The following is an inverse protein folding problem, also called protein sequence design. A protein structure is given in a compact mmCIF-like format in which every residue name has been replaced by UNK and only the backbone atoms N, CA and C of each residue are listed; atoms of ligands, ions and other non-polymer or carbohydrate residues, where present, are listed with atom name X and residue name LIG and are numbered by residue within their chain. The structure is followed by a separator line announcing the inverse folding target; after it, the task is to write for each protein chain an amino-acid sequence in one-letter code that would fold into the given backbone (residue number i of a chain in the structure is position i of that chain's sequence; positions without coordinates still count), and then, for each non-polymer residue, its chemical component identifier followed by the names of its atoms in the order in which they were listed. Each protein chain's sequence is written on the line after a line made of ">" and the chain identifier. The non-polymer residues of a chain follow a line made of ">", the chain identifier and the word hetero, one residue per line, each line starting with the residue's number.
data_IF_114781270768
#
_entry.id   IF_114781270768
#
_cell.length_a   1.000
_cell.length_b   1.000
_cell.length_c   1.000
_cell.angle_alpha   90.00
_cell.angle_beta   90.00
_cell.angle_gamma   90.00
#
_symmetry.space_group_name_H-M   'P 1'
#
loop_
_entity.id
_entity.type
_entity.pdbx_description
1 polymer ?
#
# COMPACT_ATOMS: atom_id res chain seq x y z
N UNK A 1 -30.96 28.25 22.06
CA UNK A 1 -30.14 27.04 22.16
C UNK A 1 -30.32 26.68 23.61
N UNK A 2 -31.09 25.03 22.69
CA UNK A 2 -31.76 24.48 23.88
C UNK A 2 -30.60 23.50 23.60
N UNK A 3 -30.03 22.54 24.91
CA UNK A 3 -29.05 21.64 25.56
C UNK A 3 -29.84 20.66 25.37
N UNK A 4 -29.86 19.67 25.04
CA UNK A 4 -31.06 18.37 25.39
C UNK A 4 -30.09 17.63 25.35
N UNK A 5 -29.45 16.85 27.27
CA UNK A 5 -28.53 15.89 27.70
C UNK A 5 -29.27 14.54 27.91
N UNK A 6 -29.39 13.38 27.36
CA UNK A 6 -29.68 12.20 27.19
C UNK A 6 -28.52 11.54 28.33
N UNK A 7 -29.11 11.02 29.37
CA UNK A 7 -28.59 10.54 30.49
C UNK A 7 -28.51 9.20 30.23
N UNK A 8 -27.98 8.26 29.70
CA UNK A 8 -28.20 6.37 29.66
C UNK A 8 -27.71 6.18 30.80
N UNK A 9 -28.64 5.75 31.83
CA UNK A 9 -28.34 4.80 32.84
C UNK A 9 -28.18 3.34 32.54
N UNK A 10 -27.29 2.80 32.99
CA UNK A 10 -27.26 1.27 32.78
C UNK A 10 -26.98 0.26 33.95
N UNK A 11 -28.23 -0.22 34.29
CA UNK A 11 -28.85 -0.72 35.37
C UNK A 11 -27.92 -2.01 35.50
N UNK A 12 -26.64 -2.01 36.69
CA UNK A 12 -26.26 -3.18 37.21
C UNK A 12 -26.93 -4.33 38.02
N UNK A 13 -27.47 -5.49 37.45
CA UNK A 13 -27.61 -6.91 37.94
C UNK A 13 -26.29 -6.88 39.31
N UNK A 14 -27.76 -7.42 40.18
CA UNK A 14 -26.38 -7.76 41.74
C UNK A 14 -25.78 -8.78 41.65
N UNK A 15 -24.62 -9.24 41.81
CA UNK A 15 -24.25 -10.50 42.04
C UNK A 15 -23.82 -10.53 43.56
N UNK A 16 -23.51 -11.48 44.10
CA UNK A 16 -23.05 -11.23 45.79
C UNK A 16 -21.62 -11.38 45.74
N UNK A 17 -21.55 -10.42 46.93
CA UNK A 17 -19.91 -9.96 48.23
C UNK A 17 -19.05 -9.41 47.01
N UNK A 18 -18.87 -8.23 47.75
CA UNK A 18 -17.34 -8.30 48.21
C UNK A 18 -15.72 -8.36 47.40
N UNK A 19 -16.54 -7.25 46.03
CA UNK A 19 -15.32 -6.01 45.75
C UNK A 19 -15.88 -5.31 44.95
N UNK A 20 -15.33 -3.84 45.61
CA UNK A 20 -15.71 -2.59 44.85
C UNK A 20 -15.12 -2.39 43.62
N UNK A 21 -15.83 -2.35 42.51
CA UNK A 21 -15.27 -2.02 41.32
C UNK A 21 -15.67 -0.47 41.14
N UNK A 22 -14.77 0.02 40.79
CA UNK A 22 -14.98 1.82 40.40
C UNK A 22 -15.06 1.84 39.35
N UNK A 23 -16.39 1.60 38.36
CA UNK A 23 -16.87 2.09 37.14
C UNK A 23 -17.08 3.36 36.83
N UNK A 24 -15.96 3.92 35.89
CA UNK A 24 -15.90 5.62 35.50
C UNK A 24 -16.64 6.07 34.73
N UNK A 25 -17.53 6.82 35.08
CA UNK A 25 -18.86 7.09 34.02
C UNK A 25 -18.08 8.47 33.33
N UNK A 26 -18.01 8.09 31.52
CA UNK A 26 -17.96 8.62 30.73
C UNK A 26 -18.77 9.62 29.70
N UNK A 27 -18.89 10.89 30.18
CA UNK A 27 -19.86 11.39 29.86
C UNK A 27 -19.48 11.80 28.32
N UNK A 28 -20.38 11.47 27.41
CA UNK A 28 -20.06 12.07 25.98
C UNK A 28 -20.86 12.97 25.96
N UNK A 29 -20.63 14.57 25.29
CA UNK A 29 -21.51 15.55 25.37
C UNK A 29 -21.56 15.56 23.49
N UNK A 30 -22.63 15.68 22.81
CA UNK A 30 -22.59 15.62 21.77
C UNK A 30 -23.62 17.36 21.77
N UNK A 31 -22.35 18.30 21.27
CA UNK A 31 -23.46 19.10 20.37
C UNK A 31 -23.31 19.14 19.07
N UNK A 32 -24.80 19.17 18.89
CA UNK A 32 -25.64 19.52 17.35
C UNK A 32 -25.61 21.04 17.01
N UNK A 33 -25.22 21.20 16.42
CA UNK A 33 -24.64 22.57 15.86
C UNK A 33 -25.91 22.86 14.95
N UNK A 34 -26.75 22.92 14.45
CA UNK A 34 -27.82 23.15 13.36
C UNK A 34 -28.25 24.86 13.71
N UNK A 35 -26.62 25.31 12.67
CA UNK A 35 -27.08 26.62 11.81
C UNK A 35 -27.81 26.27 10.90
N UNK A 36 -29.26 26.99 10.63
CA UNK A 36 -29.48 27.32 9.58
C UNK A 36 -29.16 28.04 8.22
N UNK A 37 -28.30 27.10 7.32
CA UNK A 37 -28.13 27.83 5.93
C UNK A 37 -29.36 28.04 5.30
N UNK A 38 -29.45 29.84 5.06
CA UNK A 38 -30.31 30.56 4.58
C UNK A 38 -29.59 30.14 2.74
N UNK A 39 -30.43 29.45 2.35
CA UNK A 39 -30.04 29.10 0.73
C UNK A 39 -30.32 30.42 0.03
N UNK A 40 -28.57 30.47 -0.37
CA UNK A 40 -28.47 31.67 -1.63
C UNK A 40 -28.93 31.31 -3.07
N UNK A 41 -29.82 31.78 -3.85
CA UNK A 41 -30.18 31.57 -4.86
C UNK A 41 -28.28 31.55 -6.07
N UNK A 42 -28.22 30.06 -6.33
CA UNK A 42 -27.19 30.36 -7.49
C UNK A 42 -27.71 30.58 -8.79
N UNK A 43 -27.23 31.39 -8.70
CA UNK A 43 -27.02 32.67 -10.35
C UNK A 43 -26.16 31.18 -11.39
N UNK A 44 -26.66 30.63 -12.19
CA UNK A 44 -25.95 29.75 -13.01
C UNK A 44 -24.88 30.74 -13.68
N UNK A 45 -23.64 30.69 -14.01
CA UNK A 45 -22.62 30.95 -14.72
C UNK A 45 -22.57 30.47 -16.07
N UNK A 46 -22.67 30.87 -17.36
CA UNK A 46 -22.76 30.16 -18.43
C UNK A 46 -21.11 29.33 -18.40
N UNK A 47 -20.81 27.78 -18.29
CA UNK A 47 -19.85 26.72 -18.97
C UNK A 47 -19.33 27.11 -20.28
N UNK A 48 -18.78 28.33 -20.36
CA UNK A 48 -18.05 28.38 -21.70
C UNK A 48 -16.81 27.32 -21.81
N UNK A 49 -16.89 26.15 -22.55
CA UNK A 49 -16.24 25.16 -23.12
C UNK A 49 -14.82 25.90 -23.96
N UNK A 50 -13.94 25.48 -22.83
CA UNK A 50 -12.58 25.85 -22.86
C UNK A 50 -12.01 24.73 -23.92
N UNK A 51 -11.96 24.42 -25.67
CA UNK A 51 -11.69 23.62 -26.03
C UNK A 51 -9.98 23.30 -25.62
N UNK A 52 -9.67 21.65 -25.42
CA UNK A 52 -8.60 21.53 -24.55
C UNK A 52 -7.87 20.93 -25.78
N UNK A 53 -7.88 21.67 -26.74
CA UNK A 53 -6.69 21.31 -28.06
C UNK A 53 -6.59 22.05 -29.00
N UNK A 54 -5.56 22.69 -28.75
CA UNK A 54 -4.59 23.60 -29.27
C UNK A 54 -3.64 24.51 -29.01
N UNK A 55 -2.99 24.24 -27.74
CA UNK A 55 -2.11 25.63 -27.04
C UNK A 55 -0.87 24.04 -26.80
N UNK A 56 -0.24 23.52 -27.57
CA UNK A 56 1.36 22.93 -27.59
C UNK A 56 1.71 22.45 -28.59
N UNK A 57 1.24 23.63 -29.67
CA UNK A 57 2.08 23.51 -31.13
C UNK A 57 2.76 24.80 -31.66
N UNK A 58 3.30 25.21 -30.80
CA UNK A 58 4.01 26.69 -31.08
C UNK A 58 4.54 27.29 -29.87
N UNK A 59 6.19 26.35 -29.88
CA UNK A 59 6.99 27.47 -29.81
C UNK A 59 8.49 26.32 -29.17
N UNK A 60 9.15 25.66 -29.75
CA UNK A 60 10.12 25.20 -29.73
C UNK A 60 10.96 24.99 -31.89
N UNK A 61 11.07 26.41 -32.29
CA UNK A 61 12.46 26.13 -32.82
C UNK A 61 13.09 27.35 -32.68
N UNK A 62 14.13 26.14 -32.45
CA UNK A 62 15.48 26.93 -32.21
C UNK A 62 16.50 27.14 -30.96
N UNK A 63 16.87 25.90 -30.74
CA UNK A 63 18.53 25.80 -29.92
C UNK A 63 18.64 24.15 -29.66
N UNK A 64 19.37 23.22 -30.55
CA UNK A 64 20.37 22.17 -30.61
C UNK A 64 21.05 22.42 -29.71
N UNK A 65 20.59 22.70 -28.14
CA UNK A 65 21.64 22.22 -27.09
C UNK A 65 21.13 20.77 -26.54
N UNK A 66 21.97 19.79 -27.14
CA UNK A 66 21.55 18.91 -26.79
C UNK A 66 21.21 18.50 -25.26
N UNK A 67 19.89 17.63 -25.01
CA UNK A 67 19.36 17.84 -23.74
C UNK A 67 20.09 16.52 -23.69
N UNK A 68 21.32 16.48 -22.65
CA UNK A 68 22.04 14.92 -22.58
C UNK A 68 20.54 14.22 -21.56
N UNK A 69 20.65 13.14 -22.24
CA UNK A 69 19.48 12.19 -22.39
C UNK A 69 20.11 11.67 -21.39
N UNK A 70 19.86 11.93 -19.58
CA UNK A 70 20.49 10.93 -18.11
C UNK A 70 20.22 10.01 -18.97
N UNK A 71 21.13 9.00 -19.69
CA UNK A 71 21.26 7.35 -19.78
C UNK A 71 21.30 6.77 -18.16
N UNK A 72 19.93 6.42 -17.97
CA UNK A 72 19.89 5.31 -17.43
C UNK A 72 20.75 4.41 -17.24
N UNK A 73 21.79 3.87 -16.19
CA UNK A 73 22.84 2.98 -15.88
C UNK A 73 24.41 3.18 -16.01
N UNK A 74 24.84 2.53 -15.97
CA UNK A 74 26.31 2.43 -16.61
C UNK A 74 26.58 2.20 -17.45
N UNK A 75 27.76 2.12 -18.42
CA UNK A 75 28.60 1.60 -19.54
C UNK A 75 29.38 0.44 -19.23
N UNK A 76 30.08 -0.42 -20.04
CA UNK A 76 30.91 -1.31 -19.75
C UNK A 76 31.92 -1.12 -18.82
N UNK A 77 32.09 -2.02 -17.97
CA UNK A 77 33.44 -2.40 -16.77
C UNK A 77 34.99 -1.83 -17.43
N UNK A 78 35.43 -0.49 -16.80
CA UNK A 78 36.59 0.10 -16.89
C UNK A 78 37.35 -0.44 -16.14
N UNK A 79 38.45 -1.22 -16.65
CA UNK A 79 39.49 -2.09 -16.17
C UNK A 79 39.34 -2.96 -15.92
N UNK A 80 40.52 -3.65 -15.23
CA UNK A 80 40.59 -5.22 -14.55
C UNK A 80 39.16 -6.00 -14.27
N UNK A 81 38.54 -7.10 -14.10
CA UNK A 81 37.27 -7.48 -14.08
C UNK A 81 37.05 -7.53 -12.61
N UNK A 82 36.15 -7.47 -11.53
CA UNK A 82 36.29 -7.47 -10.35
C UNK A 82 36.36 -8.68 -9.80
N UNK A 83 36.92 -9.28 -8.80
CA UNK A 83 36.93 -10.80 -8.07
C UNK A 83 35.22 -11.29 -7.13
N UNK A 84 34.82 -12.53 -7.64
CA UNK A 84 33.57 -12.57 -6.69
C UNK A 84 32.89 -13.44 -7.64
N UNK A 85 31.73 -14.43 -7.27
CA UNK A 85 30.59 -15.12 -7.92
C UNK A 85 29.73 -14.23 -8.14
N UNK A 86 29.39 -13.27 -7.55
CA UNK A 86 28.05 -12.13 -7.96
C UNK A 86 28.53 -11.59 -9.12
N UNK A 87 28.98 -11.39 -9.51
CA UNK A 87 29.35 -10.25 -10.83
C UNK A 87 28.30 -11.33 -12.07
N UNK A 88 28.22 -10.69 -12.79
CA UNK A 88 27.49 -10.94 -14.22
C UNK A 88 28.61 -10.35 -15.16
N UNK A 89 28.93 -11.48 -16.19
CA UNK A 89 29.90 -11.10 -17.42
C UNK A 89 29.57 -10.62 -18.21
N UNK A 90 27.82 -10.34 -18.68
CA UNK A 90 27.47 -10.03 -19.80
C UNK A 90 27.60 -8.36 -19.45
N UNK A 91 26.55 -8.03 -18.07
CA UNK A 91 26.88 -6.92 -17.74
C UNK A 91 28.25 -5.67 -17.89
N UNK A 92 29.02 -6.70 -17.12
CA UNK A 92 30.50 -6.33 -17.04
C UNK A 92 31.07 -5.62 -18.70
N UNK A 93 30.75 -6.54 -19.25
CA UNK A 93 31.44 -6.53 -20.97
C UNK A 93 29.98 -5.08 -21.66
N UNK A 94 29.03 -4.94 -21.64
CA UNK A 94 27.88 -4.33 -22.31
C UNK A 94 27.61 -3.10 -21.60
N UNK A 95 27.64 -3.13 -19.94
CA UNK A 95 27.47 -2.42 -19.53
C UNK A 95 25.82 -3.09 -18.74
N UNK A 96 25.22 -1.99 -17.17
CA UNK A 96 24.39 -2.36 -17.19
C UNK A 96 23.08 -1.18 -16.87
N UNK A 97 22.35 -1.32 -17.58
CA UNK A 97 20.60 -0.34 -18.08
C UNK A 97 19.88 -0.84 -17.00
N UNK A 98 19.55 -1.50 -15.71
CA UNK A 98 18.73 -2.31 -15.15
C UNK A 98 18.51 -0.47 -14.17
N UNK A 99 17.45 -0.89 -13.70
CA UNK A 99 16.73 0.01 -12.13
C UNK A 99 16.98 -0.52 -11.03
N UNK A 100 18.64 -0.72 -10.79
CA UNK A 100 18.94 -1.31 -9.54
C UNK A 100 19.63 -0.11 -9.07
N UNK A 101 19.88 0.13 -7.55
CA UNK A 101 20.71 0.47 -6.85
C UNK A 101 22.28 0.74 -7.14
N UNK A 102 22.81 1.49 -7.09
CA UNK A 102 24.50 1.16 -7.45
C UNK A 102 25.23 0.19 -7.06
N UNK A 103 24.93 -0.07 -5.75
CA UNK A 103 25.49 -1.72 -5.05
C UNK A 103 25.42 -2.54 -6.01
N UNK A 104 23.97 -2.45 -6.72
CA UNK A 104 23.93 -4.03 -7.51
C UNK A 104 24.35 -3.77 -8.86
N UNK A 105 25.10 -2.71 -9.41
CA UNK A 105 25.58 -2.83 -10.57
C UNK A 105 26.49 -4.00 -10.74
N UNK A 106 26.12 -4.31 -11.96
CA UNK A 106 26.72 -5.86 -12.88
C UNK A 106 26.26 -6.88 -12.35
N UNK A 107 25.72 -6.59 -10.77
CA UNK A 107 25.82 -8.46 -10.00
C UNK A 107 24.64 -9.21 -10.92
N UNK A 108 25.23 -10.38 -10.63
CA UNK A 108 24.23 -11.26 -11.06
C UNK A 108 22.80 -11.14 -10.36
N UNK A 109 21.77 -11.79 -11.63
CA UNK A 109 20.04 -11.35 -10.70
C UNK A 109 20.18 -12.36 -9.73
N UNK A 110 20.61 -13.59 -9.43
CA UNK A 110 20.94 -14.27 -8.63
C UNK A 110 21.37 -13.68 -7.30
N UNK A 111 22.36 -13.39 -6.94
CA UNK A 111 23.72 -12.80 -6.23
C UNK A 111 22.51 -11.60 -5.65
N UNK A 112 22.09 -10.68 -6.39
CA UNK A 112 20.93 -9.57 -6.11
C UNK A 112 19.86 -10.33 -5.25
N UNK A 113 18.85 -11.07 -5.66
CA UNK A 113 17.78 -11.74 -4.81
C UNK A 113 18.74 -12.30 -3.91
N UNK A 114 19.73 -13.38 -3.86
CA UNK A 114 19.97 -13.69 -2.20
C UNK A 114 20.66 -12.90 -1.42
N UNK A 115 21.07 -11.39 -1.94
CA UNK A 115 21.21 -10.60 -0.78
C UNK A 115 20.25 -9.84 -0.23
N UNK A 116 19.36 -9.99 -0.93
CA UNK A 116 17.62 -8.94 -0.60
C UNK A 116 17.35 -9.83 0.59
N UNK A 117 17.79 -11.07 -0.03
CA UNK A 117 16.83 -12.67 1.05
C UNK A 117 17.10 -12.21 2.61
N UNK A 118 18.75 -11.85 2.54
CA UNK A 118 19.09 -11.61 3.70
C UNK A 118 18.51 -10.68 4.76
N UNK A 119 17.78 -9.95 4.02
CA UNK A 119 17.58 -8.84 4.89
C UNK A 119 15.78 -8.93 4.48
N UNK A 120 15.09 -9.26 4.02
CA UNK A 120 13.50 -9.51 4.18
C UNK A 120 12.92 -9.21 5.12
N UNK A 121 12.10 -8.07 5.31
CA UNK A 121 11.10 -7.45 6.70
C UNK A 121 10.14 -9.02 6.73
N UNK A 122 9.94 -9.08 8.13
CA UNK A 122 8.79 -10.57 8.10
C UNK A 122 7.03 -10.18 7.68
N UNK A 123 7.34 -9.07 6.92
CA UNK A 123 5.90 -8.67 6.39
C UNK A 123 5.77 -9.15 5.22
N UNK A 124 4.42 -9.63 4.63
CA UNK A 124 3.98 -10.48 3.54
C UNK A 124 3.17 -9.41 2.74
N UNK A 125 2.67 -8.75 1.06
CA UNK A 125 1.61 -8.66 0.51
C UNK A 125 0.81 -9.10 -0.42
N UNK A 126 -0.49 -8.96 -0.21
CA UNK A 126 -1.34 -9.68 -0.72
C UNK A 126 -1.93 -9.37 -1.94
N UNK A 127 -2.32 -9.61 -2.94
CA UNK A 127 -3.60 -8.66 -3.41
C UNK A 127 -4.44 -9.39 -4.36
N UNK A 128 -5.73 -9.30 -4.45
CA UNK A 128 -6.80 -9.96 -5.26
C UNK A 128 -6.50 -9.64 -7.26
N UNK A 129 -6.72 -10.72 -7.70
CA UNK A 129 -6.36 -10.72 -8.75
C UNK A 129 -8.05 -11.70 -9.65
N UNK A 130 -9.30 -10.82 -9.62
CA UNK A 130 -10.54 -11.65 -10.24
C UNK A 130 -10.48 -10.81 -11.61
N UNK A 131 -10.02 -9.55 -11.96
CA UNK A 131 -10.55 -8.83 -12.99
C UNK A 131 -9.34 -8.31 -13.64
N UNK A 132 -7.61 -8.71 -13.50
CA UNK A 132 -6.87 -7.51 -14.41
C UNK A 132 -6.61 -6.70 -14.01
N UNK A 133 -6.39 -6.41 -12.66
CA UNK A 133 -5.90 -5.14 -12.08
C UNK A 133 -4.33 -4.63 -12.76
N UNK A 134 -4.54 -3.63 -13.11
CA UNK A 134 -3.42 -3.00 -13.18
C UNK A 134 -2.32 -2.53 -12.30
N UNK A 135 -3.06 -2.38 -11.09
CA UNK A 135 -2.03 -1.80 -9.92
C UNK A 135 -1.29 -2.79 -9.11
N UNK A 136 -1.34 -4.23 -10.08
CA UNK A 136 -0.62 -5.38 -9.10
C UNK A 136 1.23 -4.88 -9.47
N UNK A 137 1.35 -4.87 -10.65
CA UNK A 137 2.63 -4.28 -11.27
C UNK A 137 3.22 -2.85 -10.07
N UNK A 138 2.72 -2.38 -9.96
CA UNK A 138 2.82 -1.23 -9.57
C UNK A 138 2.88 -1.35 -7.52
N UNK A 139 2.41 -2.53 -6.72
CA UNK A 139 2.55 -2.67 -5.68
C UNK A 139 3.39 -3.86 -5.65
N UNK A 140 3.64 -4.71 -6.27
CA UNK A 140 5.40 -5.70 -6.68
C UNK A 140 6.54 -4.90 -6.22
N UNK A 141 6.35 -3.23 -7.16
CA UNK A 141 7.30 -2.51 -7.13
C UNK A 141 7.70 -2.23 -5.94
N UNK A 142 6.72 -1.52 -5.17
CA UNK A 142 6.67 -0.76 -3.82
C UNK A 142 7.13 -1.68 -2.99
N UNK A 143 6.49 -3.29 -2.98
CA UNK A 143 6.98 -4.48 -2.05
C UNK A 143 8.39 -4.60 -2.09
N UNK A 144 8.94 -4.61 -3.38
CA UNK A 144 10.10 -4.89 -3.09
C UNK A 144 10.69 -3.44 -3.40
N UNK A 145 10.53 -2.19 -2.90
CA UNK A 145 11.27 -0.98 -2.16
C UNK A 145 11.06 -1.35 -1.01
N UNK A 146 10.19 -1.53 -0.05
CA UNK A 146 9.94 -1.80 1.24
C UNK A 146 10.45 -2.86 2.19
N UNK A 147 11.08 -3.70 0.95
CA UNK A 147 11.69 -4.76 1.23
C UNK A 147 10.79 -5.78 2.04
N UNK A 148 9.68 -6.18 1.54
CA UNK A 148 8.45 -7.12 2.00
C UNK A 148 9.20 -8.66 1.67
N UNK A 149 8.64 -9.52 2.49
CA UNK A 149 9.21 -10.89 2.48
C UNK A 149 8.93 -11.60 1.24
N UNK A 150 7.21 -11.76 0.67
CA UNK A 150 7.19 -12.15 -0.46
C UNK A 150 5.55 -11.53 -0.90
N UNK A 151 5.43 -11.29 -2.19
CA UNK A 151 3.91 -10.73 -2.90
C UNK A 151 2.98 -12.12 -3.17
N UNK A 152 1.80 -11.99 -2.57
CA UNK A 152 0.98 -13.01 -3.26
C UNK A 152 -0.48 -12.18 -3.94
N UNK A 153 -0.14 -13.42 -4.92
CA UNK A 153 -1.64 -12.96 -6.04
C UNK A 153 -2.44 -13.83 -5.71
N UNK A 154 -3.88 -13.56 -5.39
CA UNK A 154 -5.06 -14.03 -4.92
C UNK A 154 -6.20 -14.24 -6.33
N UNK A 155 -6.18 -15.78 -6.47
CA UNK A 155 -6.79 -15.78 -7.73
C UNK A 155 -6.67 -15.87 -9.19
N UNK A 156 -6.43 -15.43 -10.21
CA UNK A 156 -6.21 -15.11 -11.56
C UNK A 156 -4.41 -15.23 -11.36
N UNK A 157 -3.70 -16.39 -12.20
CA UNK A 157 -2.18 -16.29 -11.89
C UNK A 157 -1.51 -15.39 -13.11
N UNK A 158 -2.50 -15.10 -14.14
CA UNK A 158 -1.84 -14.17 -14.89
C UNK A 158 -2.50 -12.32 -14.55
N UNK A 159 -0.87 -11.42 -14.37
CA UNK A 159 -1.41 -10.62 -14.02
C UNK A 159 -0.32 -9.25 -15.02
N UNK A 160 -0.68 -8.32 -15.10
CA UNK A 160 0.06 -6.91 -15.67
C UNK A 160 1.08 -6.43 -14.60
N UNK A 161 2.32 -6.91 -15.29
CA UNK A 161 4.22 -6.50 -15.17
C UNK A 161 4.26 -5.41 -15.12
N UNK A 162 3.44 -4.56 -16.07
CA UNK A 162 4.33 -3.10 -16.65
C UNK A 162 4.44 -2.40 -15.57
N UNK A 163 3.42 -2.22 -14.62
CA UNK A 163 3.59 -1.65 -12.96
C UNK A 163 5.13 -2.11 -12.63
N UNK A 164 5.27 -3.09 -12.81
CA UNK A 164 6.35 -3.86 -11.47
C UNK A 164 8.17 -3.02 -12.39
N UNK A 165 8.18 -2.29 -13.82
CA UNK A 165 9.23 -1.79 -14.16
C UNK A 165 10.27 -2.91 -13.98
N UNK A 166 10.76 -4.10 -14.21
CA UNK A 166 10.92 -5.85 -14.28
C UNK A 166 11.59 -5.80 -12.83
N UNK A 167 10.98 -5.29 -11.64
CA UNK A 167 11.54 -5.54 -10.03
C UNK A 167 10.96 -6.70 -9.60
N UNK A 168 9.89 -7.23 -10.78
CA UNK A 168 9.35 -8.67 -10.08
C UNK A 168 10.51 -9.31 -10.44
N UNK A 169 11.68 -9.77 -10.80
CA UNK A 169 12.57 -10.21 -11.37
C UNK A 169 13.36 -10.66 -9.81
N UNK A 170 13.29 -9.79 -9.09
CA UNK A 170 14.01 -9.59 -7.77
C UNK A 170 12.96 -9.72 -6.44
N UNK A 171 11.87 -9.56 -6.91
CA UNK A 171 10.69 -9.94 -5.45
C UNK A 171 9.92 -11.26 -5.53
N UNK A 172 10.00 -11.86 -4.23
CA UNK A 172 9.37 -12.99 -4.51
C UNK A 172 7.69 -13.43 -4.50
N UNK A 173 7.22 -13.68 -5.56
CA UNK A 173 5.63 -13.55 -6.22
C UNK A 173 5.12 -15.18 -6.03
N UNK A 174 4.68 -15.26 -4.88
CA UNK A 174 3.76 -16.52 -5.30
C UNK A 174 2.16 -16.33 -5.35
N UNK A 175 1.72 -17.28 -6.22
CA UNK A 175 0.39 -17.36 -6.48
C UNK A 175 -0.65 -18.85 -5.71
N UNK A 176 -1.77 -18.02 -5.16
CA UNK A 176 -3.11 -18.44 -4.83
C UNK A 176 -3.77 -18.33 -5.51
N UNK A 177 -4.78 -19.83 -6.12
CA UNK A 177 -5.88 -19.91 -6.70
C UNK A 177 -7.02 -19.73 -6.45
N UNK A 178 -7.07 -19.63 -5.18
CA UNK A 178 -8.50 -19.14 -4.17
C UNK A 178 -7.82 -18.63 -3.02
N UNK A 179 -9.05 -17.98 -1.93
CA UNK A 179 -9.14 -17.14 -0.96
C UNK A 179 -8.42 -18.14 0.11
N UNK A 180 -9.35 -19.48 0.33
CA UNK A 180 -9.00 -20.75 0.63
C UNK A 180 -7.88 -21.02 1.04
N UNK A 181 -6.94 -21.22 0.20
CA UNK A 181 -5.57 -21.74 -0.40
C UNK A 181 -4.37 -20.45 0.20
N UNK A 182 -5.10 -19.48 0.31
CA UNK A 182 -4.02 -18.39 0.59
C UNK A 182 -4.48 -18.23 2.41
N UNK A 183 -5.47 -18.30 2.57
CA UNK A 183 -5.55 -18.27 4.38
C UNK A 183 -5.04 -19.53 5.23
N UNK A 184 -5.04 -20.85 4.22
CA UNK A 184 -4.81 -21.60 4.98
C UNK A 184 -3.17 -21.77 5.21
N UNK A 185 -2.31 -21.37 3.70
CA UNK A 185 -0.59 -20.63 3.40
C UNK A 185 -0.61 -20.03 4.87
N UNK A 186 -1.33 -18.47 5.11
CA UNK A 186 -0.82 -17.98 6.15
C UNK A 186 -0.68 -17.74 7.29
N UNK A 187 -2.03 -19.06 7.78
CA UNK A 187 -2.26 -19.60 9.05
C UNK A 187 -1.09 -20.55 9.52
N UNK A 188 -0.84 -21.66 8.58
CA UNK A 188 0.40 -21.81 8.47
C UNK A 188 1.64 -21.31 8.38
N UNK A 189 2.00 -20.39 8.09
CA UNK A 189 3.09 -19.61 8.25
C UNK A 189 3.27 -18.65 9.63
N UNK A 190 2.01 -18.86 10.48
CA UNK A 190 1.63 -17.87 11.45
C UNK A 190 1.61 -16.67 11.25
N UNK A 191 1.07 -16.03 9.92
CA UNK A 191 0.74 -14.41 9.63
C UNK A 191 -0.26 -14.42 10.05
N UNK A 192 -0.55 -12.56 10.54
CA UNK A 192 -1.78 -12.49 11.14
C UNK A 192 -2.25 -11.80 9.47
N UNK A 193 -3.61 -12.17 9.12
CA UNK A 193 -4.22 -11.22 7.82
C UNK A 193 -4.67 -10.08 8.49
N UNK A 194 -4.18 -8.69 7.53
CA UNK A 194 -4.53 -7.38 7.88
C UNK A 194 -5.05 -6.99 6.42
N UNK A 195 -6.96 -6.92 6.10
CA UNK A 195 -7.17 -5.90 5.52
C UNK A 195 -6.94 -4.58 4.93
N UNK A 196 -6.87 -4.51 3.94
CA UNK A 196 -6.83 -2.58 3.68
C UNK A 196 -7.68 -2.76 2.71
N UNK A 197 -8.60 -2.04 3.28
CA UNK A 197 -10.20 -1.69 2.81
C UNK A 197 -11.05 -0.21 3.70
N UNK A 198 -12.08 0.02 3.21
CA UNK A 198 -13.15 0.79 3.55
C UNK A 198 -14.33 -0.12 4.17
N UNK A 199 -14.36 -0.64 5.66
CA UNK A 199 -15.58 -0.95 5.69
C UNK A 199 -16.27 -0.40 6.70
N UNK A 200 -17.26 -0.83 7.16
CA UNK A 200 -18.24 -0.01 8.70
C UNK A 200 -17.38 -0.05 10.10
N UNK A 201 -16.89 -1.66 10.02
CA UNK A 201 -16.04 -1.45 11.25
C UNK A 201 -14.42 -1.96 10.91
N UNK A 202 -13.74 -1.05 9.74
CA UNK A 202 -12.83 -0.83 9.63
C UNK A 202 -11.67 0.13 10.95
N UNK A 203 -10.66 -0.11 11.52
CA UNK A 203 -9.77 0.71 12.03
C UNK A 203 -8.88 1.74 11.44
N UNK A 204 -8.98 2.70 12.28
CA UNK A 204 -7.87 3.56 11.22
C UNK A 204 -6.61 3.19 11.22
N UNK A 205 -5.83 3.07 10.65
CA UNK A 205 -4.33 2.37 9.55
C UNK A 205 -3.58 3.04 10.78
N UNK A 206 -3.89 4.80 11.11
CA UNK A 206 -2.76 5.43 11.38
C UNK A 206 -2.61 5.48 13.37
N UNK A 207 -3.74 4.73 13.77
CA UNK A 207 -3.24 4.42 14.89
C UNK A 207 -3.37 2.90 15.75
N UNK A 208 -3.70 2.23 14.33
CA UNK A 208 -3.45 0.76 14.80
C UNK A 208 -1.93 0.13 14.80
N UNK A 209 -1.72 -0.67 16.04
CA UNK A 209 -0.57 -1.55 15.91
C UNK A 209 -0.15 -2.43 15.49
N UNK A 210 0.05 -1.93 14.16
CA UNK A 210 0.31 -3.17 13.26
C UNK A 210 1.54 -4.54 13.30
N UNK A 211 1.01 -5.96 13.51
CA UNK A 211 1.45 -6.99 13.95
C UNK A 211 3.18 -6.91 13.17
N UNK A 212 4.25 -7.18 13.46
CA UNK A 212 5.43 -7.72 13.11
C UNK A 212 5.72 -8.61 11.99
N UNK A 213 4.86 -9.40 12.32
CA UNK A 213 4.29 -11.09 11.40
C UNK A 213 3.05 -10.69 10.68
N UNK A 214 2.77 -10.21 9.51
CA UNK A 214 1.82 -10.56 9.29
C UNK A 214 1.63 -9.90 7.56
N UNK A 215 0.58 -10.07 6.79
CA UNK A 215 0.50 -10.28 5.36
C UNK A 215 -1.03 -8.96 5.49
N UNK A 216 -0.89 -7.71 4.32
CA UNK A 216 -0.73 -6.86 4.18
C UNK A 216 -1.98 -7.33 2.85
N UNK A 217 -3.09 -7.53 2.96
CA UNK A 217 -4.37 -8.03 1.96
C UNK A 217 -4.79 -6.73 1.38
N UNK A 218 -4.59 -5.98 0.18
CA UNK A 218 -5.88 -5.52 -0.63
C UNK A 218 -6.27 -6.16 -1.60
N UNK A 219 -7.47 -5.30 -1.85
CA UNK A 219 -8.64 -5.67 -2.94
C UNK A 219 -8.31 -5.21 -4.14
N UNK A 220 -9.23 -5.54 -5.20
CA UNK A 220 -9.32 -4.87 -6.50
C UNK A 220 -9.38 -3.66 -6.65
N UNK A 221 -8.97 -3.49 -7.70
CA UNK A 221 -9.63 -1.60 -8.26
C UNK A 221 -11.08 -1.60 -8.72
N UNK A 222 -12.13 -1.49 -7.84
CA UNK A 222 -13.56 -1.01 -7.91
C UNK A 222 -14.06 -1.62 -6.97
N UNK A 223 -14.01 -3.21 -7.16
CA UNK A 223 -14.61 -3.98 -5.81
C UNK A 223 -14.46 -3.83 -4.84
N UNK A 224 -13.04 -3.50 -4.27
CA UNK A 224 -12.63 -3.56 -2.94
C UNK A 224 -11.91 -5.14 -2.81
N UNK A 225 -11.91 -5.01 -1.49
CA UNK A 225 -11.53 -5.91 -0.58
C UNK A 225 -12.88 -7.27 -1.00
N UNK A 226 -12.86 -8.15 -0.83
CA UNK A 226 -13.68 -9.44 -1.03
C UNK A 226 -13.93 -9.51 0.76
N UNK A 227 -15.48 -9.93 0.37
CA UNK A 227 -16.21 -9.60 1.61
C UNK A 227 -15.48 -11.26 2.72
N UNK A 228 -15.14 -12.25 1.94
CA UNK A 228 -14.43 -13.41 2.48
C UNK A 228 -13.01 -13.13 2.49
N UNK A 229 -12.51 -12.12 2.31
CA UNK A 229 -10.69 -12.48 2.79
C UNK A 229 -11.30 -10.89 4.10
N UNK A 230 -12.15 -9.85 4.04
CA UNK A 230 -12.73 -9.21 4.99
C UNK A 230 -13.15 -10.70 6.54
N UNK A 231 -13.69 -10.97 6.02
CA UNK A 231 -14.34 -11.85 7.25
C UNK A 231 -12.57 -12.88 8.17
N UNK A 232 -12.07 -13.12 6.86
CA UNK A 232 -10.81 -13.84 7.29
C UNK A 232 -9.14 -13.11 8.16
N UNK A 233 -9.86 -11.74 8.10
CA UNK A 233 -8.56 -10.89 8.12
C UNK A 233 -8.70 -11.18 9.70
N UNK A 234 -7.78 -10.41 10.44
CA UNK A 234 -7.94 -10.58 12.39
C UNK A 234 -8.44 -8.83 12.37
N UNK A 235 -8.22 -7.92 11.25
CA UNK A 235 -8.76 -6.78 11.30
C UNK A 235 -8.72 -6.29 10.24
N UNK A 236 -9.59 -5.08 9.74
CA UNK A 236 -9.76 -4.37 8.34
C UNK A 236 -9.31 -3.17 8.50
N UNK A 237 -8.33 -2.70 8.04
CA UNK A 237 -7.58 -0.65 8.13
C UNK A 237 -8.36 0.02 6.89
N UNK A 238 -8.98 1.23 7.23
CA UNK A 238 -9.24 2.05 6.68
C UNK A 238 -7.90 3.02 6.70
N UNK A 239 -7.34 3.74 5.96
CA UNK A 239 -6.63 4.75 5.90
C UNK A 239 -7.50 6.16 5.61
N UNK A 240 -7.53 7.18 6.65
CA UNK A 240 -8.13 8.44 6.73
C UNK A 240 -7.69 8.76 5.24
N UNK A 241 -8.99 9.40 5.00
CA UNK A 241 -9.45 10.49 3.77
C UNK A 241 -9.90 11.31 3.85
N UNK A 242 -9.58 12.86 3.64
CA UNK A 242 -10.00 14.34 4.22
C UNK A 242 -10.66 15.13 2.83
N UNK A 243 -10.69 14.28 1.36
CA UNK A 243 -11.21 14.90 0.30
C UNK A 243 -12.43 14.72 -0.03
N UNK A 244 -12.80 14.84 -1.28
CA UNK A 244 -13.95 14.61 -1.71
C UNK A 244 -14.23 12.73 -2.43
N UNK A 245 -13.08 12.64 -2.55
CA UNK A 245 -13.62 10.59 -3.23
C UNK A 245 -13.76 10.29 -2.37
N UNK A 246 -14.37 9.04 -2.66
CA UNK A 246 -14.84 7.82 -1.55
C UNK A 246 -13.93 6.88 -1.49
N UNK A 247 -12.00 6.76 -2.35
CA UNK A 247 -11.45 6.09 -2.48
C UNK A 247 -10.21 6.42 -3.06
N UNK A 248 -9.09 5.74 -2.32
CA UNK A 248 -7.80 6.34 -3.31
C UNK A 248 -7.40 5.13 -4.28
N UNK A 249 -6.27 5.09 -4.99
CA UNK A 249 -6.01 4.20 -5.90
C UNK A 249 -5.39 3.10 -4.86
N UNK A 250 -5.46 1.43 -5.48
CA UNK A 250 -4.65 0.61 -4.68
C UNK A 250 -3.93 0.79 -4.53
N UNK A 251 -2.92 0.68 -5.77
CA UNK A 251 -1.55 0.82 -5.12
C UNK A 251 -0.98 1.69 -4.11
N UNK A 252 -2.18 3.25 -4.27
CA UNK A 252 -1.30 4.35 -3.33
C UNK A 252 -1.85 3.87 -1.60
N UNK A 253 -2.81 2.90 -1.82
CA UNK A 253 -2.98 2.55 -0.49
C UNK A 253 -1.83 1.25 -0.03
N UNK A 254 -1.60 0.41 -0.81
CA UNK A 254 -0.63 -0.44 -0.57
C UNK A 254 0.60 0.61 -0.13
N UNK A 255 1.08 1.53 -0.74
CA UNK A 255 1.97 2.08 -0.31
C UNK A 255 2.63 2.61 0.61
N UNK A 256 0.72 2.91 1.37
CA UNK A 256 0.65 3.84 2.41
C UNK A 256 0.99 2.78 3.87
N UNK A 257 0.27 1.73 3.27
CA UNK A 257 -0.10 0.85 4.52
C UNK A 257 1.40 0.09 4.60
N UNK A 258 2.45 -0.24 3.47
CA UNK A 258 3.45 -0.52 4.02
C UNK A 258 4.42 0.22 4.53
N UNK A 259 4.26 1.34 3.98
CA UNK A 259 5.13 2.42 4.49
C UNK A 259 4.80 2.77 6.58
N UNK A 260 3.92 2.30 6.52
CA UNK A 260 3.00 2.28 8.36
C UNK A 260 4.10 1.40 9.06
N UNK A 261 3.96 0.06 8.23
CA UNK A 261 4.52 -1.13 8.90
C UNK A 261 6.23 -1.06 8.98
N UNK A 262 6.78 -0.38 8.32
CA UNK A 262 8.31 0.06 8.14
C UNK A 262 8.70 1.63 8.63
N UNK A 263 7.70 2.08 9.26
CA UNK A 263 7.81 3.52 10.24
C UNK A 263 7.50 2.56 11.58
N UNK A 264 7.02 1.51 11.74
CA UNK A 264 6.70 0.88 12.75
C UNK A 264 7.72 0.34 13.51
N UNK A 265 8.46 -0.98 12.44
CA UNK A 265 8.88 -2.18 12.94
C UNK A 265 10.37 -2.19 12.29
N UNK A 266 10.71 -0.71 11.69
CA UNK A 266 12.10 -0.09 11.11
C UNK A 266 12.46 0.98 11.54
N UNK A 267 11.94 1.89 11.59
CA UNK A 267 12.22 2.80 12.80
C UNK A 267 11.49 3.07 13.89
N UNK A 268 10.86 2.36 14.93
CA UNK A 268 10.24 2.41 15.57
C UNK A 268 9.34 3.54 16.22
N UNK A 269 8.42 4.00 15.30
CA UNK A 269 7.72 5.03 15.26
C UNK A 269 6.43 4.78 15.97
N UNK A 270 5.79 4.67 17.07
CA UNK A 270 4.53 4.03 17.90
C UNK A 270 3.43 5.37 17.16
N UNK A 271 2.12 4.63 16.57
CA UNK A 271 1.60 5.87 16.51
C UNK A 271 0.63 6.32 18.01
N UNK A 272 0.23 7.18 17.93
CA UNK A 272 -0.17 8.28 19.00
C UNK A 272 -1.09 7.90 19.40
#
# INVERSE_FOLDING_TARGET
>A
MWLVARVFVCKMGSVGAGVALVVGVKVVVMVENREAAEAVPAEAVPAEAVPAEAAVAEAVEGTEQGTARFEVGVGPWEGPWPEGDHWDEELLREGDRRNVVDKYRYWSMDAIIADLDTRRHDFHVAIENWQHDLNIGTVVRTANAMLAKEVHIIGRRRWNRRGAMVTDRYQHVRHHPTIEDFVAWAQAEGLEIIGIDIFPDSVPLETYDLPKKCVLVFGQEGPGLSEELHAAARDTLSIEQFGSTRSMNAATAAGIAMHAWVRRHVFGQIPS
#
